data_IF_151820268207
#
_entry.id   IF_151820268207
#
_cell.length_a   1.000
_cell.length_b   1.000
_cell.length_c   1.000
_cell.angle_alpha   90.00
_cell.angle_beta   90.00
_cell.angle_gamma   90.00
#
_symmetry.space_group_name_H-M   'P 1'
#
loop_
_entity.id
_entity.type
_entity.pdbx_description
1 polymer ?
#
# COMPACT_ATOMS: atom_id res chain seq x y z
N UNK A 1 -5.81 2.03 -5.61
CA UNK A 1 -5.42 0.93 -6.05
C UNK A 1 -5.33 -0.09 -4.54
N UNK A 2 -5.83 -1.30 -4.72
CA UNK A 2 -4.96 -2.12 -3.62
C UNK A 2 -4.81 -3.12 -4.27
N UNK A 3 -3.99 -3.84 -2.93
CA UNK A 3 -2.96 -5.24 -2.58
C UNK A 3 -3.58 -6.00 -1.82
N UNK A 4 -3.05 -7.29 -1.91
CA UNK A 4 -3.28 -8.46 -1.09
C UNK A 4 -2.26 -8.80 -0.86
N UNK A 5 -2.06 -8.83 0.88
CA UNK A 5 -0.42 -9.33 1.41
C UNK A 5 -1.10 -9.97 2.50
N UNK A 6 -0.60 -10.77 2.79
CA UNK A 6 -0.96 -11.79 3.95
C UNK A 6 -2.32 -12.14 4.62
N UNK A 7 -3.18 -12.03 3.26
CA UNK A 7 -4.50 -12.34 2.84
C UNK A 7 -5.49 -10.88 3.27
N UNK A 8 -4.55 -9.67 3.82
CA UNK A 8 -5.07 -8.73 4.17
C UNK A 8 -5.50 -7.56 2.90
N UNK A 9 -6.35 -7.33 2.60
CA UNK A 9 -6.72 -5.85 1.71
C UNK A 9 -6.00 -4.64 1.97
N UNK A 10 -5.34 -4.17 1.60
CA UNK A 10 -4.28 -2.91 1.90
C UNK A 10 -4.43 -1.81 0.43
N UNK A 11 -5.07 -0.49 0.92
CA UNK A 11 -4.68 0.55 -0.54
C UNK A 11 -3.48 1.23 -0.65
N UNK A 12 -2.90 0.74 -1.62
CA UNK A 12 -1.72 1.42 -1.79
C UNK A 12 -1.42 2.88 -1.52
N UNK A 13 -1.15 3.76 -0.89
CA UNK A 13 -0.98 4.98 -0.66
C UNK A 13 0.33 5.75 -1.50
N UNK A 14 1.38 4.91 -1.63
CA UNK A 14 2.39 5.66 -1.98
C UNK A 14 3.73 4.18 -2.32
N UNK A 15 4.16 4.64 -3.27
CA UNK A 15 5.89 3.36 -3.92
C UNK A 15 6.38 4.09 -4.08
N UNK A 16 7.75 3.76 -3.43
CA UNK A 16 9.00 4.34 -2.44
C UNK A 16 10.05 3.51 -3.69
N UNK A 17 11.43 3.41 -3.05
CA UNK A 17 12.35 2.67 -3.62
C UNK A 17 11.97 1.34 -4.22
N UNK A 18 12.98 0.54 -4.66
CA UNK A 18 13.07 -0.48 -5.23
C UNK A 18 14.57 -1.09 -4.92
N UNK A 19 15.05 -1.84 -3.86
CA UNK A 19 15.82 -2.55 -3.62
C UNK A 19 15.80 -4.27 -3.45
N UNK A 20 16.76 -5.30 -4.22
CA UNK A 20 16.86 -6.46 -4.21
C UNK A 20 15.75 -7.44 -4.56
N UNK A 21 15.29 -6.99 -5.18
CA UNK A 21 13.70 -7.90 -6.33
C UNK A 21 12.66 -7.36 -5.29
N UNK A 22 12.62 -5.96 -3.89
CA UNK A 22 11.76 -5.91 -3.21
C UNK A 22 11.33 -4.31 -3.51
N UNK A 23 10.02 -4.01 -3.05
CA UNK A 23 9.49 -2.34 -3.32
C UNK A 23 9.11 -2.12 -1.98
N UNK A 24 9.33 -0.57 -1.54
CA UNK A 24 8.89 -0.06 -0.43
C UNK A 24 7.21 0.22 -0.26
N UNK A 25 6.54 -0.19 0.22
CA UNK A 25 4.98 0.20 -0.14
C UNK A 25 4.37 0.95 1.13
N UNK A 26 4.03 2.17 1.06
CA UNK A 26 2.73 2.65 1.94
C UNK A 26 1.45 2.29 1.91
N UNK A 27 0.99 1.51 3.14
CA UNK A 27 -0.29 1.12 2.83
C UNK A 27 -0.78 1.47 3.86
N UNK A 28 -2.68 1.52 3.92
CA UNK A 28 -3.12 1.81 4.26
C UNK A 28 -4.01 0.59 4.55
N UNK A 29 -4.57 -0.04 5.91
CA UNK A 29 -5.88 -1.04 6.00
C UNK A 29 -7.00 -0.32 5.19
N UNK A 30 -8.00 -1.31 4.43
CA UNK A 30 -9.40 -1.48 4.16
C UNK A 30 -10.08 -1.76 5.45
N UNK A 31 -9.73 -2.30 6.01
CA UNK A 31 -10.56 -3.40 7.00
C UNK A 31 -10.10 -2.98 8.33
N UNK A 32 -9.12 -2.80 8.38
CA UNK A 32 -8.51 -2.23 10.34
C UNK A 32 -8.51 -0.33 10.73
N UNK A 33 -9.09 -0.57 11.55
CA UNK A 33 -9.11 1.14 11.38
C UNK A 33 -8.69 1.70 13.50
N UNK A 34 -7.51 2.39 13.71
CA UNK A 34 -7.65 2.84 14.93
C UNK A 34 -8.23 4.09 15.20
N UNK A 35 -9.21 4.20 16.43
CA UNK A 35 -9.72 4.66 17.66
C UNK A 35 -8.90 5.76 17.99
N UNK A 36 -9.28 7.20 17.54
CA UNK A 36 -8.54 8.31 17.61
C UNK A 36 -9.90 9.37 18.16
N UNK A 37 -9.19 10.26 19.54
CA UNK A 37 -10.75 11.47 20.03
C UNK A 37 -11.20 11.93 18.61
N UNK A 38 -10.94 12.13 17.90
CA UNK A 38 -11.57 12.75 16.55
C UNK A 38 -12.55 12.03 15.29
N UNK A 39 -12.18 10.48 16.04
CA UNK A 39 -12.48 9.69 14.74
C UNK A 39 -12.28 8.62 14.36
N UNK A 40 -12.35 7.71 13.17
CA UNK A 40 -11.44 6.84 12.99
C UNK A 40 -10.43 6.94 12.23
N UNK A 41 -9.31 6.09 11.90
CA UNK A 41 -8.21 6.33 11.27
C UNK A 41 -7.64 5.16 10.71
N UNK A 42 -7.35 4.26 9.14
CA UNK A 42 -7.16 3.42 9.06
C UNK A 42 -5.64 2.95 9.70
N UNK A 43 -5.12 2.00 10.12
CA UNK A 43 -4.03 1.82 10.22
C UNK A 43 -3.32 1.57 8.86
N UNK A 44 -2.37 2.12 9.47
CA UNK A 44 -1.25 2.45 7.60
C UNK A 44 0.05 1.69 8.28
N UNK A 45 0.62 1.06 7.34
CA UNK A 45 1.61 0.06 7.63
C UNK A 45 2.62 0.62 6.32
N UNK A 46 4.00 0.66 6.51
CA UNK A 46 4.95 0.60 5.21
C UNK A 46 6.19 0.08 5.37
N UNK A 47 6.22 -0.69 4.67
CA UNK A 47 7.56 -1.87 4.63
C UNK A 47 8.00 -2.24 3.27
N UNK A 48 9.15 -3.00 2.88
CA UNK A 48 9.22 -3.58 2.04
C UNK A 48 8.43 -5.33 1.39
N UNK A 49 8.51 -5.44 0.57
CA UNK A 49 7.61 -6.17 -0.26
C UNK A 49 7.87 -7.26 -1.45
N UNK A 50 8.06 -8.29 -1.67
CA UNK A 50 8.61 -8.93 -2.61
C UNK A 50 7.80 -8.35 -3.80
N UNK A 51 8.10 -7.98 -5.03
CA UNK A 51 7.70 -7.19 -5.81
C UNK A 51 6.96 -8.96 -6.59
N UNK A 52 7.08 -10.00 -6.60
CA UNK A 52 6.65 -10.85 -7.05
C UNK A 52 5.43 -11.17 -6.22
N UNK A 53 5.34 -10.64 -5.32
CA UNK A 53 3.83 -10.66 -4.19
C UNK A 53 2.92 -9.68 -4.32
N UNK A 54 3.36 -8.44 -4.99
CA UNK A 54 2.68 -7.48 -5.12
C UNK A 54 2.66 -6.70 -6.51
N UNK A 55 3.31 -7.24 -7.24
CA UNK A 55 3.29 -6.66 -8.49
C UNK A 55 4.28 -5.87 -9.32
N UNK A 56 4.68 -5.90 -10.60
CA UNK A 56 5.84 -5.16 -11.08
C UNK A 56 5.93 -3.35 -10.22
N UNK A 57 7.02 -2.73 -10.18
CA UNK A 57 7.21 -1.37 -9.92
C UNK A 57 6.22 -0.73 -10.59
N UNK A 58 6.48 -0.42 -12.03
CA UNK A 58 6.07 -0.01 -12.58
C UNK A 58 4.38 -0.19 -13.28
N UNK A 59 4.18 -0.89 -12.27
CA UNK A 59 2.40 -1.20 -12.83
C UNK A 59 1.65 -0.63 -10.90
N UNK A 60 2.85 -1.02 -10.30
CA UNK A 60 2.15 0.06 -8.72
C UNK A 60 2.04 1.54 -9.15
N UNK A 61 3.13 1.96 -9.87
CA UNK A 61 3.60 3.46 -10.03
C UNK A 61 2.00 3.81 -10.82
N UNK A 62 2.03 2.82 -12.53
CA UNK A 62 0.94 3.81 -13.20
C UNK A 62 -0.55 3.60 -12.72
N UNK A 63 -0.80 2.45 -11.76
CA UNK A 63 -1.76 2.37 -11.00
C UNK A 63 -2.36 3.22 -10.03
N UNK A 64 -0.98 4.21 -9.37
CA UNK A 64 -0.96 5.09 -8.41
C UNK A 64 -1.55 6.21 -9.58
N UNK A 65 -0.60 6.68 -10.04
CA UNK A 65 -1.08 7.44 -11.04
C UNK A 65 -2.41 7.46 -11.40
N UNK A 66 -3.09 6.52 -12.16
CA UNK A 66 -4.31 6.01 -12.46
C UNK A 66 -5.33 6.31 -11.68
N UNK A 67 -5.19 6.54 -10.53
CA UNK A 67 -6.48 6.93 -8.80
C UNK A 67 -5.92 8.20 -8.35
N UNK A 68 -6.04 9.57 -8.98
CA UNK A 68 -5.95 10.77 -8.42
C UNK A 68 -6.97 10.64 -7.16
N UNK A 69 -7.23 9.79 -6.42
CA UNK A 69 -8.06 9.90 -5.22
C UNK A 69 -7.11 10.90 -3.65
N UNK A 70 -6.38 11.78 -4.32
CA UNK A 70 -5.60 13.08 -3.50
C UNK A 70 -6.07 14.11 -4.35
#
# INVERSE_FOLDING_TARGET
MLVSIDGVQWRVLGVGAEVDDQVYLHLASTTEFREQRNGRVPLQHADFYPISAVGDRATLLAALAADPGC
#
